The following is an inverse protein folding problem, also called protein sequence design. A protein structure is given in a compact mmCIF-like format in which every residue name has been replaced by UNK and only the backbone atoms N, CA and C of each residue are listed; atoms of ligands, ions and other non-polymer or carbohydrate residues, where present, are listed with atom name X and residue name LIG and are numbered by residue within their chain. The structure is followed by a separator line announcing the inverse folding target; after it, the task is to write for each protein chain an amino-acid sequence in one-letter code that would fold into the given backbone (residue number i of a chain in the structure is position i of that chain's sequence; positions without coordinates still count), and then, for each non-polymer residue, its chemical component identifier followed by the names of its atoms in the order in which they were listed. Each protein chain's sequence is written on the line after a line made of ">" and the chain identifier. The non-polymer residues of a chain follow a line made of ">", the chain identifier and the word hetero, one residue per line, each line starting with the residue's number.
data_IF_792584507244
#
_entry.id   IF_792584507244
#
_cell.length_a   1.000
_cell.length_b   1.000
_cell.length_c   1.000
_cell.angle_alpha   90.00
_cell.angle_beta   90.00
_cell.angle_gamma   90.00
#
_symmetry.space_group_name_H-M   'P 1'
#
loop_
_entity.id
_entity.type
_entity.pdbx_description
1 polymer ?
#
# COMPACT_ATOMS: atom_id res chain seq x y z
N UNK A 1 8.87 -14.23 54.44
CA UNK A 1 8.10 -14.72 55.85
C UNK A 1 6.53 -14.73 55.08
N UNK A 2 6.17 -15.95 54.06
CA UNK A 2 5.71 -17.13 54.47
C UNK A 2 4.05 -17.18 55.03
N UNK A 3 3.29 -17.41 54.48
CA UNK A 3 2.44 -18.19 54.90
C UNK A 3 1.62 -17.97 53.11
N UNK A 4 0.74 -18.98 52.18
CA UNK A 4 0.66 -20.43 52.42
C UNK A 4 -0.76 -20.76 51.69
N UNK A 5 -1.29 -21.41 51.13
CA UNK A 5 -2.08 -21.96 50.24
C UNK A 5 -3.25 -21.31 49.82
N UNK A 6 -3.90 -21.64 48.26
CA UNK A 6 -4.12 -22.81 48.30
C UNK A 6 -4.23 -23.06 46.56
N UNK A 7 -4.01 -24.26 46.17
CA UNK A 7 -3.93 -24.75 44.47
C UNK A 7 -5.14 -25.86 44.82
N UNK A 8 -6.25 -25.75 43.72
CA UNK A 8 -6.94 -26.78 43.75
C UNK A 8 -8.42 -26.45 42.76
N UNK A 9 -8.79 -26.81 41.39
CA UNK A 9 -7.93 -27.54 40.12
C UNK A 9 -8.66 -27.27 38.65
N UNK A 10 -8.05 -27.93 38.07
CA UNK A 10 -8.79 -27.98 36.28
C UNK A 10 -9.16 -29.32 36.42
N UNK A 11 -10.34 -29.72 36.45
CA UNK A 11 -10.87 -31.42 35.80
C UNK A 11 -11.65 -32.03 36.53
N UNK A 12 -13.38 -31.52 36.76
CA UNK A 12 -14.17 -32.28 36.84
C UNK A 12 -15.27 -31.99 36.23
N UNK A 13 -15.89 -32.42 35.39
CA UNK A 13 -17.35 -32.45 35.31
C UNK A 13 -17.52 -32.96 33.68
N UNK A 14 -17.11 -33.82 33.24
CA UNK A 14 -16.69 -34.86 32.35
C UNK A 14 -17.74 -36.13 32.47
N UNK A 15 -19.15 -35.69 33.06
CA UNK A 15 -20.36 -37.01 33.16
C UNK A 15 -21.82 -36.36 32.93
N UNK A 16 -22.21 -36.05 31.62
CA UNK A 16 -23.75 -36.78 31.37
C UNK A 16 -23.61 -36.86 29.89
N UNK A 17 -23.67 -38.57 29.66
CA UNK A 17 -23.84 -38.87 28.50
C UNK A 17 -25.23 -39.51 28.42
N UNK A 18 -26.04 -39.19 27.78
CA UNK A 18 -26.94 -40.73 27.01
C UNK A 18 -27.55 -40.00 25.48
N UNK A 19 -27.48 -41.23 25.30
CA UNK A 19 -27.83 -41.62 24.18
C UNK A 19 -29.50 -41.83 23.75
N UNK A 20 -29.95 -41.86 22.35
CA UNK A 20 -31.12 -42.90 21.84
C UNK A 20 -32.23 -41.97 21.65
N UNK A 21 -32.83 -42.02 20.41
CA UNK A 21 -34.56 -42.30 20.05
C UNK A 21 -34.91 -41.28 19.31
N UNK A 22 -35.08 -41.93 18.07
CA UNK A 22 -36.17 -41.93 17.12
C UNK A 22 -37.30 -40.64 16.66
N UNK A 23 -37.31 -39.90 15.64
CA UNK A 23 -38.16 -39.30 15.58
C UNK A 23 -38.43 -38.89 14.28
N UNK A 24 -38.49 -39.25 13.14
CA UNK A 24 -39.04 -38.66 11.65
C UNK A 24 -40.39 -38.69 11.94
N UNK A 25 -41.43 -37.60 12.42
CA UNK A 25 -42.64 -37.53 11.82
C UNK A 25 -43.01 -37.30 10.72
N UNK A 26 -43.14 -37.93 9.23
CA UNK A 26 -44.27 -37.40 8.53
C UNK A 26 -45.25 -36.85 8.62
N UNK A 27 -45.67 -35.60 8.02
CA UNK A 27 -47.21 -34.76 7.55
C UNK A 27 -47.06 -35.12 6.45
N UNK A 28 -48.63 -36.04 6.32
CA UNK A 28 -49.25 -36.10 4.84
C UNK A 28 -49.65 -35.16 4.06
N UNK A 29 -49.48 -34.50 3.14
CA UNK A 29 -50.14 -34.78 1.65
C UNK A 29 -51.07 -34.24 1.84
N UNK A 30 -51.67 -33.31 0.60
CA UNK A 30 -52.14 -32.58 0.07
C UNK A 30 -53.03 -31.55 0.47
N UNK A 31 -53.98 -30.57 0.36
CA UNK A 31 -54.21 -30.20 -1.28
C UNK A 31 -54.28 -28.73 -1.15
N UNK A 32 -54.19 -28.17 -2.93
CA UNK A 32 -54.94 -26.87 -3.53
C UNK A 32 -54.85 -25.63 -3.12
N UNK A 33 -54.16 -24.92 -3.89
CA UNK A 33 -54.73 -24.40 -4.62
C UNK A 33 -53.89 -23.94 -6.21
N UNK A 34 -55.02 -25.03 -7.50
CA UNK A 34 -54.78 -24.65 -8.55
C UNK A 34 -54.46 -23.37 -9.45
N UNK A 35 -53.83 -23.41 -10.40
CA UNK A 35 -54.34 -22.03 -11.39
C UNK A 35 -52.82 -20.53 -11.12
N UNK A 36 -51.88 -20.61 -12.18
CA UNK A 36 -52.44 -20.22 -13.55
C UNK A 36 -51.50 -20.83 -14.53
N UNK A 37 -51.90 -21.13 -15.77
CA UNK A 37 -51.66 -22.05 -17.30
C UNK A 37 -50.24 -21.24 -17.15
N UNK A 38 -49.02 -21.66 -17.22
CA UNK A 38 -47.94 -20.97 -18.09
C UNK A 38 -47.88 -21.48 -19.50
N UNK A 39 -48.42 -20.23 -20.76
CA UNK A 39 -48.07 -20.81 -21.88
C UNK A 39 -46.72 -20.20 -21.98
N UNK A 40 -46.17 -21.63 -23.02
CA UNK A 40 -44.72 -21.89 -23.59
C UNK A 40 -45.15 -21.02 -24.98
N UNK A 41 -44.57 -19.99 -25.13
CA UNK A 41 -43.53 -19.46 -27.01
C UNK A 41 -43.25 -17.87 -26.41
N UNK A 42 -41.86 -17.65 -26.77
CA UNK A 42 -41.06 -16.63 -27.33
C UNK A 42 -41.20 -15.11 -27.24
N UNK A 43 -40.64 -13.89 -27.10
CA UNK A 43 -39.82 -13.46 -28.00
C UNK A 43 -38.93 -12.47 -27.20
N UNK A 44 -37.74 -12.11 -27.90
CA UNK A 44 -36.39 -11.56 -27.39
C UNK A 44 -37.06 -9.90 -27.39
N UNK A 45 -36.58 -8.77 -26.93
CA UNK A 45 -35.79 -7.71 -27.35
C UNK A 45 -35.41 -7.19 -26.19
N UNK A 46 -33.92 -6.58 -25.86
CA UNK A 46 -33.21 -5.63 -25.49
C UNK A 46 -34.07 -4.44 -25.29
N UNK A 47 -33.75 -4.26 -23.25
CA UNK A 47 -33.55 -2.91 -23.07
C UNK A 47 -33.04 -2.89 -22.01
N UNK A 48 -31.83 -2.23 -22.11
CA UNK A 48 -30.35 -2.33 -20.82
C UNK A 48 -31.20 -1.68 -19.53
N UNK A 49 -29.82 -2.76 -18.96
CA UNK A 49 -28.87 -2.18 -17.48
C UNK A 49 -29.66 -1.08 -16.68
N UNK A 50 -30.51 -2.00 -15.51
CA UNK A 50 -30.57 -0.88 -13.86
C UNK A 50 -29.33 -1.79 -13.22
N UNK A 51 -28.40 -1.07 -12.56
CA UNK A 51 -27.54 -1.76 -11.41
C UNK A 51 -27.79 -1.71 -10.28
N UNK A 52 -28.33 -2.60 -10.11
CA UNK A 52 -28.68 -2.76 -8.29
C UNK A 52 -27.40 -2.57 -7.82
N UNK A 53 -27.28 -1.54 -7.17
CA UNK A 53 -25.79 -0.87 -5.93
C UNK A 53 -25.42 -2.26 -4.68
N UNK A 54 -24.72 -3.47 -5.98
CA UNK A 54 -24.02 -4.31 -5.10
C UNK A 54 -23.11 -4.49 -5.12
N UNK A 55 -22.30 -4.73 -3.99
CA UNK A 55 -20.85 -4.53 -4.27
C UNK A 55 -20.52 -5.79 -5.42
N UNK A 56 -20.13 -5.64 -6.52
CA UNK A 56 -19.29 -6.84 -7.26
C UNK A 56 -17.75 -7.58 -6.37
N UNK A 57 -18.04 -8.45 -6.44
CA UNK A 57 -17.00 -9.56 -6.61
C UNK A 57 -16.42 -9.87 -8.14
N UNK A 58 -15.31 -9.42 -8.47
CA UNK A 58 -14.69 -10.00 -9.74
C UNK A 58 -14.07 -11.69 -9.69
N UNK A 59 -14.73 -12.23 -10.61
CA UNK A 59 -14.53 -13.84 -11.16
C UNK A 59 -13.23 -13.74 -12.56
N UNK A 60 -12.24 -12.58 -12.13
CA UNK A 60 -11.41 -12.72 -13.34
C UNK A 60 -11.09 -14.10 -14.03
N UNK A 61 -11.40 -14.55 -15.36
CA UNK A 61 -11.58 -15.47 -16.19
C UNK A 61 -9.77 -15.67 -16.61
N UNK A 62 -9.34 -16.67 -16.56
CA UNK A 62 -7.85 -17.63 -17.05
C UNK A 62 -7.46 -17.01 -18.05
N UNK A 63 -7.89 -16.00 -18.66
CA UNK A 63 -6.74 -15.67 -20.08
C UNK A 63 -5.93 -14.20 -19.54
N UNK A 64 -5.58 -14.38 -18.52
CA UNK A 64 -4.50 -13.72 -17.42
C UNK A 64 -3.33 -14.44 -16.61
N UNK A 65 -3.23 -15.16 -17.71
CA UNK A 65 -2.93 -16.35 -16.69
C UNK A 65 -1.27 -17.09 -17.96
N UNK A 66 -1.14 -16.19 -19.10
CA UNK A 66 -0.33 -16.39 -20.16
C UNK A 66 0.07 -15.55 -20.84
N UNK A 67 1.43 -15.25 -21.33
CA UNK A 67 1.97 -14.34 -21.99
C UNK A 67 2.42 -13.10 -21.13
N UNK A 68 3.63 -12.33 -20.78
CA UNK A 68 5.63 -12.71 -21.54
C UNK A 68 6.19 -12.11 -20.52
N UNK A 69 7.35 -12.38 -19.98
CA UNK A 69 8.83 -11.69 -19.66
C UNK A 69 8.79 -10.28 -19.85
N UNK A 70 9.16 -9.66 -18.40
CA UNK A 70 9.62 -8.39 -18.52
C UNK A 70 9.57 -7.43 -19.43
N UNK A 71 7.76 -6.83 -19.54
CA UNK A 71 7.73 -5.71 -20.88
C UNK A 71 7.77 -4.75 -19.97
N UNK A 72 8.67 -4.02 -19.74
CA UNK A 72 8.80 -2.11 -19.73
C UNK A 72 7.69 -1.68 -20.54
N UNK A 73 6.49 -1.56 -20.26
CA UNK A 73 5.73 -1.71 -21.68
C UNK A 73 3.90 -0.97 -20.11
N UNK A 74 4.16 0.59 -20.28
CA UNK A 74 2.69 1.48 -19.33
C UNK A 74 2.96 1.25 -18.06
N UNK A 75 3.42 1.59 -17.51
CA UNK A 75 4.20 2.12 -16.20
C UNK A 75 4.43 3.54 -16.29
N UNK A 76 4.48 4.14 -17.32
CA UNK A 76 5.45 5.52 -17.73
C UNK A 76 4.40 6.65 -17.82
N UNK A 77 5.05 7.24 -15.99
CA UNK A 77 4.73 8.08 -15.60
C UNK A 77 4.76 8.75 -14.25
N UNK A 78 4.12 7.58 -13.89
CA UNK A 78 3.61 7.63 -12.30
C UNK A 78 4.83 6.75 -11.19
N UNK A 79 5.31 7.92 -10.16
CA UNK A 79 6.85 7.82 -9.17
C UNK A 79 5.89 6.45 -8.05
N UNK A 80 6.51 5.87 -8.09
CA UNK A 80 6.83 4.72 -7.04
C UNK A 80 5.70 4.41 -5.92
N UNK A 81 5.87 5.80 -5.43
CA UNK A 81 4.65 6.30 -4.05
C UNK A 81 3.57 5.85 -4.36
N UNK A 82 2.92 6.85 -6.20
CA UNK A 82 1.54 6.82 -6.09
C UNK A 82 0.88 6.11 -5.88
N UNK A 83 1.04 4.88 -5.99
CA UNK A 83 -0.01 3.77 -5.29
C UNK A 83 0.34 3.54 -3.92
N UNK A 84 0.95 3.79 -3.52
CA UNK A 84 1.13 3.47 -2.15
C UNK A 84 0.20 4.77 -1.19
N UNK A 85 -0.66 4.05 -0.50
CA UNK A 85 -1.95 4.22 0.24
C UNK A 85 -1.80 3.60 1.83
N UNK A 86 -1.18 4.72 3.15
CA UNK A 86 -0.85 4.40 4.39
C UNK A 86 -2.46 4.14 5.12
N UNK A 87 -2.84 3.03 5.82
CA UNK A 87 -3.69 3.26 6.75
C UNK A 87 -3.36 3.77 7.69
N UNK A 88 -4.35 4.97 8.46
CA UNK A 88 -4.84 5.96 9.35
C UNK A 88 -5.95 6.03 9.65
N UNK A 89 -6.73 6.35 10.65
CA UNK A 89 -7.60 6.80 11.21
C UNK A 89 -8.11 8.11 10.64
N UNK A 90 -9.67 8.07 10.52
CA UNK A 90 -10.13 9.38 9.96
C UNK A 90 -10.13 9.73 8.97
N UNK A 91 -10.92 10.74 8.29
CA UNK A 91 -10.34 11.16 6.73
C UNK A 91 -8.95 11.93 6.48
N UNK A 92 -8.82 12.47 7.85
CA UNK A 92 -7.56 13.29 7.86
C UNK A 92 -6.33 12.37 8.25
N UNK A 93 -5.50 12.40 7.03
CA UNK A 93 -3.92 11.89 7.74
C UNK A 93 -3.17 12.56 8.40
N UNK A 94 -2.77 11.71 9.74
CA UNK A 94 -1.43 12.37 10.32
C UNK A 94 -0.80 13.24 10.04
N UNK A 95 -0.26 14.38 10.37
CA UNK A 95 0.96 15.07 9.47
C UNK A 95 2.47 14.74 9.96
N UNK A 96 2.34 13.79 10.55
CA UNK A 96 4.09 13.22 11.31
C UNK A 96 3.65 11.64 10.74
N UNK A 97 4.73 11.31 9.92
CA UNK A 97 4.41 9.75 9.27
C UNK A 97 5.32 8.65 10.94
N UNK A 98 4.88 7.49 11.02
CA UNK A 98 5.72 6.75 11.84
C UNK A 98 6.99 6.80 11.57
N UNK A 99 7.64 6.41 12.62
CA UNK A 99 9.16 6.50 12.97
C UNK A 99 9.96 5.94 11.72
N UNK A 100 9.49 4.49 11.64
CA UNK A 100 10.57 3.51 11.11
C UNK A 100 9.22 2.25 10.91
N UNK A 101 9.76 1.82 9.76
CA UNK A 101 8.51 0.69 9.63
C UNK A 101 9.42 -0.63 9.98
N UNK A 102 10.47 -1.18 10.02
CA UNK A 102 10.97 -2.09 10.69
C UNK A 102 11.28 -1.85 12.04
N UNK A 103 10.80 -2.96 12.43
CA UNK A 103 11.02 -3.51 14.41
C UNK A 103 11.41 -4.46 14.72
N UNK A 104 12.33 -4.69 15.38
CA UNK A 104 12.81 -5.68 16.06
C UNK A 104 12.96 -6.89 14.86
N UNK A 105 13.60 -6.59 13.71
CA UNK A 105 13.55 -7.34 12.40
C UNK A 105 12.45 -7.75 11.59
N UNK A 106 11.07 -7.18 12.72
CA UNK A 106 9.52 -7.46 11.31
C UNK A 106 9.19 -6.22 10.78
N UNK A 107 8.99 -6.59 9.44
CA UNK A 107 8.50 -5.64 8.41
C UNK A 107 7.04 -5.00 9.36
N UNK A 108 6.30 -3.89 9.59
CA UNK A 108 5.05 -3.79 9.17
C UNK A 108 3.76 -4.02 8.47
N UNK A 109 2.76 -4.80 8.59
CA UNK A 109 2.08 -5.27 7.32
C UNK A 109 1.88 -4.39 6.09
N UNK A 110 1.90 -2.80 6.24
CA UNK A 110 1.65 -1.95 5.36
C UNK A 110 2.89 -1.25 5.00
N UNK A 111 4.45 -1.42 5.03
CA UNK A 111 5.68 -1.31 4.60
C UNK A 111 5.34 0.22 3.71
N UNK A 112 6.62 1.07 3.95
CA UNK A 112 6.77 2.05 3.15
C UNK A 112 7.07 1.62 1.79
N UNK A 113 7.03 2.71 0.52
CA UNK A 113 7.77 2.08 -0.78
C UNK A 113 8.95 1.56 -0.97
N UNK A 114 9.49 2.55 0.17
CA UNK A 114 11.12 1.84 0.03
C UNK A 114 11.30 0.68 0.80
N UNK A 115 10.82 0.65 1.65
CA UNK A 115 10.79 -0.90 2.74
C UNK A 115 10.65 -1.93 2.27
N UNK A 116 9.64 -1.80 1.18
CA UNK A 116 9.05 -2.69 0.49
C UNK A 116 10.08 -3.35 -0.90
N UNK A 117 10.92 -2.71 -1.19
CA UNK A 117 11.51 -2.64 -2.18
C UNK A 117 13.16 -4.00 -1.10
N UNK A 118 13.02 -5.14 -2.49
CA UNK A 118 14.17 -5.91 -1.40
C UNK A 118 15.71 -5.39 -1.49
N UNK A 119 15.95 -4.34 -2.69
CA UNK A 119 17.29 -3.87 -2.19
C UNK A 119 17.56 -3.39 -0.59
N UNK A 120 16.30 -2.64 -0.23
CA UNK A 120 16.35 -2.34 1.24
C UNK A 120 17.26 -1.08 1.43
N UNK A 121 18.37 -0.91 1.34
CA UNK A 121 19.10 0.30 1.17
C UNK A 121 18.89 0.76 -0.30
N UNK A 122 19.56 2.15 0.49
CA UNK A 122 19.11 3.73 -0.59
C UNK A 122 20.47 3.83 -1.20
N UNK A 123 21.24 3.55 -2.49
CA UNK A 123 22.22 3.84 -2.86
C UNK A 123 22.03 5.34 -3.50
N UNK A 124 23.03 6.03 -3.81
CA UNK A 124 23.15 7.27 -4.69
C UNK A 124 23.35 7.44 -5.78
N UNK A 125 23.97 6.18 -6.28
CA UNK A 125 23.98 5.75 -7.43
C UNK A 125 22.86 5.81 -8.47
N UNK A 126 21.83 5.07 -8.02
CA UNK A 126 20.43 4.63 -8.29
C UNK A 126 19.76 6.30 -8.83
N UNK A 127 20.13 6.96 -9.54
CA UNK A 127 19.26 8.55 -10.29
C UNK A 127 18.24 8.03 -10.43
N UNK A 128 17.81 7.16 -11.24
CA UNK A 128 16.24 7.21 -11.42
C UNK A 128 15.28 6.69 -10.45
N UNK A 129 16.00 5.98 -9.38
CA UNK A 129 15.21 6.10 -7.88
C UNK A 129 15.21 7.15 -7.35
N UNK A 130 15.83 7.95 -7.24
CA UNK A 130 16.03 9.11 -6.51
C UNK A 130 14.93 10.21 -6.90
N UNK A 131 15.71 10.58 -8.57
CA UNK A 131 14.86 11.46 -9.04
C UNK A 131 13.04 11.55 -8.41
N UNK A 132 12.44 10.25 -8.54
CA UNK A 132 10.95 9.82 -7.99
C UNK A 132 10.73 10.18 -6.59
N UNK A 133 11.55 10.81 -6.18
CA UNK A 133 11.42 11.50 -4.51
C UNK A 133 11.87 13.16 -4.74
N UNK A 134 12.28 13.96 -5.34
CA UNK A 134 12.50 14.77 -6.29
C UNK A 134 11.60 15.81 -7.44
N UNK A 135 10.87 16.82 -6.64
CA UNK A 135 9.81 17.85 -7.67
C UNK A 135 10.29 18.05 -9.11
N UNK A 136 10.06 17.78 -10.20
CA UNK A 136 11.10 18.02 -11.40
C UNK A 136 11.04 19.16 -11.55
N UNK A 137 9.96 20.40 -11.25
CA UNK A 137 10.22 21.69 -11.35
C UNK A 137 11.22 22.60 -10.28
N UNK A 138 11.18 22.02 -9.12
CA UNK A 138 11.52 23.16 -7.90
C UNK A 138 12.69 22.74 -7.41
N UNK A 139 13.30 21.34 -8.27
CA UNK A 139 14.17 20.48 -7.46
C UNK A 139 14.15 19.81 -5.83
N UNK A 140 13.08 20.52 -5.13
CA UNK A 140 13.16 19.99 -3.60
C UNK A 140 12.87 18.31 -3.87
N UNK A 141 13.50 18.46 -2.31
CA UNK A 141 12.50 16.80 -2.19
C UNK A 141 11.41 17.00 -1.70
N UNK A 142 10.77 15.81 -1.77
CA UNK A 142 9.03 15.84 -1.28
C UNK A 142 9.29 15.19 0.45
N UNK A 143 8.61 15.88 0.50
CA UNK A 143 8.35 15.71 2.32
C UNK A 143 8.09 14.08 2.77
N UNK A 144 7.71 13.51 3.69
CA UNK A 144 7.37 12.20 4.05
C UNK A 144 6.10 12.43 3.89
N UNK A 145 5.28 13.10 4.47
CA UNK A 145 3.65 13.21 4.49
C UNK A 145 3.36 13.19 3.55
N UNK A 146 3.51 13.75 2.18
CA UNK A 146 3.40 13.36 0.90
C UNK A 146 3.63 12.15 -0.15
N UNK A 147 4.24 11.47 0.16
CA UNK A 147 5.30 10.35 -0.04
C UNK A 147 4.81 8.92 0.54
N UNK A 148 4.32 9.36 2.16
CA UNK A 148 4.06 8.68 2.92
C UNK A 148 4.90 7.19 3.32
N UNK A 149 6.57 7.89 3.39
CA UNK A 149 7.52 6.74 3.55
C UNK A 149 7.94 7.02 5.25
N UNK A 150 8.66 6.29 5.68
CA UNK A 150 8.82 6.35 7.20
C UNK A 150 9.68 7.30 7.37
N UNK A 151 9.70 8.15 8.52
CA UNK A 151 10.78 8.67 8.73
C UNK A 151 12.55 8.60 8.66
N UNK A 152 12.76 7.30 9.26
CA UNK A 152 13.99 7.02 8.85
C UNK A 152 14.71 6.76 7.52
N UNK A 153 13.20 6.33 6.59
CA UNK A 153 14.04 6.09 5.46
C UNK A 153 14.12 7.34 4.59
N UNK A 154 13.16 8.28 4.71
CA UNK A 154 13.12 9.64 4.72
C UNK A 154 15.05 10.46 5.16
N UNK A 155 14.88 10.32 6.41
CA UNK A 155 16.46 10.62 6.55
C UNK A 155 17.49 9.98 5.75
N UNK A 156 17.72 9.24 5.47
CA UNK A 156 18.41 8.08 4.50
C UNK A 156 18.43 8.86 2.99
N UNK A 157 17.61 9.27 2.68
CA UNK A 157 16.61 9.66 1.24
C UNK A 157 17.72 10.75 0.72
N UNK A 158 17.52 11.43 2.11
CA UNK A 158 18.12 12.97 1.95
C UNK A 158 19.50 13.01 2.14
N UNK A 159 19.88 12.24 2.65
CA UNK A 159 21.44 11.65 2.52
C UNK A 159 21.98 11.30 1.56
N UNK A 160 21.40 10.04 1.17
CA UNK A 160 22.23 9.59 -0.45
C UNK A 160 21.64 11.10 -1.53
N UNK A 161 20.46 11.54 -1.26
CA UNK A 161 20.42 12.88 -2.30
C UNK A 161 21.33 13.99 -2.30
N UNK A 162 22.18 14.22 -1.42
CA UNK A 162 22.70 15.54 -1.01
C UNK A 162 23.96 14.81 -1.65
N UNK A 163 24.77 13.10 -1.21
CA UNK A 163 25.65 12.53 -1.62
C UNK A 163 25.70 12.74 -2.80
N UNK A 164 24.80 12.32 -3.42
CA UNK A 164 24.93 12.12 -5.32
C UNK A 164 24.37 13.64 -6.16
N UNK A 165 24.32 14.59 -5.61
CA UNK A 165 23.83 15.91 -5.92
C UNK A 165 26.15 16.46 -5.56
N UNK A 166 26.08 15.82 -4.43
CA UNK A 166 27.68 17.13 -4.00
C UNK A 166 28.58 15.71 -4.99
N UNK A 167 28.54 14.45 -5.84
CA UNK A 167 29.11 13.96 -6.99
C UNK A 167 28.55 13.86 -8.58
N UNK A 168 27.69 15.30 -8.47
CA UNK A 168 27.03 15.61 -9.87
C UNK A 168 26.10 14.76 -10.74
N UNK A 169 25.69 13.58 -10.01
CA UNK A 169 24.63 12.73 -10.60
C UNK A 169 23.25 13.59 -10.62
N UNK A 170 22.92 14.30 -9.27
CA UNK A 170 21.76 15.00 -9.60
C UNK A 170 22.01 16.30 -9.40
N UNK A 171 20.67 16.83 -10.33
CA UNK A 171 20.52 18.85 -10.22
C UNK A 171 20.51 18.83 -8.89
N UNK A 172 21.30 19.94 -8.59
CA UNK A 172 21.11 20.49 -7.12
C UNK A 172 20.20 22.29 -7.94
N UNK A 173 19.14 22.62 -6.90
CA UNK A 173 18.71 23.84 -7.12
C UNK A 173 19.74 24.88 -6.80
N UNK A 174 19.76 25.25 -7.76
CA UNK A 174 21.06 26.85 -7.47
C UNK A 174 20.36 28.00 -7.04
N UNK A 175 20.55 28.53 -5.80
CA UNK A 175 20.05 30.37 -5.11
C UNK A 175 20.00 30.66 -6.57
N UNK A 176 19.41 31.62 -6.71
CA UNK A 176 19.70 32.97 -7.88
C UNK A 176 20.45 34.00 -7.30
N UNK A 177 20.53 34.00 -6.05
CA UNK A 177 21.34 35.03 -5.25
C UNK A 177 22.63 34.64 -4.83
N UNK A 178 23.72 34.09 -5.84
CA UNK A 178 25.11 33.88 -5.92
C UNK A 178 25.90 35.10 -6.07
N UNK A 179 26.71 35.56 -4.89
CA UNK A 179 27.63 36.81 -5.31
C UNK A 179 28.46 36.37 -6.32
N UNK A 180 28.19 37.03 -7.72
CA UNK A 180 29.14 36.95 -8.74
C UNK A 180 30.79 37.47 -8.28
N UNK A 181 31.31 36.28 -8.25
CA UNK A 181 32.64 36.95 -7.89
C UNK A 181 33.15 37.91 -8.64
N UNK A 182 33.39 38.89 -8.04
CA UNK A 182 33.65 40.19 -8.51
C UNK A 182 35.87 39.97 -9.05
N UNK A 183 35.40 40.07 -10.65
CA UNK A 183 36.62 39.93 -11.37
C UNK A 183 37.57 40.66 -10.63
N UNK A 184 39.24 40.34 -9.93
CA UNK A 184 40.12 41.13 -9.56
C UNK A 184 40.74 41.89 -10.75
N UNK A 185 39.74 43.38 -10.65
CA UNK A 185 40.61 44.27 -11.56
C UNK A 185 42.50 44.22 -11.56
N UNK A 186 43.05 43.74 -12.61
CA UNK A 186 44.16 43.41 -12.85
C UNK A 186 44.87 45.04 -12.47
N UNK A 187 45.53 44.53 -11.53
CA UNK A 187 46.55 45.73 -10.76
C UNK A 187 47.41 46.10 -12.42
N UNK A 188 47.26 47.03 -13.06
CA UNK A 188 48.79 47.68 -14.15
C UNK A 188 50.02 47.98 -12.81
N UNK A 189 50.45 47.49 -12.69
CA UNK A 189 51.73 47.23 -12.64
C UNK A 189 52.46 47.92 -13.34
N UNK A 190 52.57 49.06 -13.62
CA UNK A 190 53.28 49.65 -14.58
C UNK A 190 54.72 50.41 -13.97
N UNK A 191 55.90 50.42 -14.23
CA UNK A 191 57.48 50.06 -13.79
C UNK A 191 57.47 51.35 -13.50
#
# INVERSE_FOLDING_TARGET
>A
MLSRWGILDRRWISAIRQLAGNGCSLKPVQALWSGWSRPIYTSPLSLQDQPLRGRGRRTETDESRRANTSTNTTTESKPVWASYRRNHKGMIPPQKTRLRCVRRGKVASNPCPICRQKSGTLDYTNVNFLKQFISPFTGKIYEPFVTGVCRLSHKRLVKSIEKSRNLGLLPTPIPLNLPIPEQPMSRNDSL
#
